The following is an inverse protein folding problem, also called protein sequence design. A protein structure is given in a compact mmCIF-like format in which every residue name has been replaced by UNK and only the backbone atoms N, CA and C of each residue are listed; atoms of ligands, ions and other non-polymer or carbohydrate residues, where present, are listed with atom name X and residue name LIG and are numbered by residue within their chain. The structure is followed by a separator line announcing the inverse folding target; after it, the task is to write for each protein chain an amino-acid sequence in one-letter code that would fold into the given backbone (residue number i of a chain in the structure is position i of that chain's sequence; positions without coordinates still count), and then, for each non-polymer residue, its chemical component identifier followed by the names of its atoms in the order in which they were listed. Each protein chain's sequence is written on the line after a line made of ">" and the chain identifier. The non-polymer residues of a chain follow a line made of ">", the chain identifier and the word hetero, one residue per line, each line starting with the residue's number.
data_IF_319477869252
#
_entry.id   IF_319477869252
#
_cell.length_a   1.000
_cell.length_b   1.000
_cell.length_c   1.000
_cell.angle_alpha   90.00
_cell.angle_beta   90.00
_cell.angle_gamma   90.00
#
_symmetry.space_group_name_H-M   'P 1'
#
loop_
_entity.id
_entity.type
_entity.pdbx_description
1 polymer ?
#
# COMPACT_ATOMS: atom_id res chain seq x y z
N UNK A 1 14.11 -22.08 19.62
CA UNK A 1 13.19 -21.38 18.93
C UNK A 1 12.24 -22.48 18.19
N UNK A 2 12.47 -23.84 17.87
CA UNK A 2 11.69 -24.88 17.12
C UNK A 2 10.81 -25.91 17.93
N UNK A 3 10.93 -25.59 19.50
CA UNK A 3 9.70 -26.55 20.27
C UNK A 3 8.74 -26.35 20.63
N UNK A 4 8.13 -25.20 19.96
CA UNK A 4 6.49 -24.81 19.89
C UNK A 4 6.14 -24.68 18.59
N UNK A 5 6.55 -24.84 17.28
CA UNK A 5 5.83 -24.52 16.06
C UNK A 5 5.58 -26.28 16.09
N UNK A 6 3.88 -26.34 15.49
CA UNK A 6 3.44 -27.38 15.00
C UNK A 6 3.69 -28.60 13.98
N UNK A 7 4.33 -29.55 13.85
CA UNK A 7 5.00 -30.46 13.22
C UNK A 7 4.45 -30.47 11.24
N UNK A 8 3.36 -30.14 11.17
CA UNK A 8 2.89 -29.81 9.62
C UNK A 8 1.92 -28.55 9.83
N UNK A 9 2.91 -27.22 10.07
CA UNK A 9 2.67 -25.85 10.03
C UNK A 9 2.69 -25.66 8.65
N UNK A 10 3.07 -26.16 7.16
CA UNK A 10 2.89 -25.97 6.16
C UNK A 10 2.07 -26.67 5.25
N UNK A 11 0.90 -26.93 4.46
CA UNK A 11 0.83 -27.61 3.41
C UNK A 11 1.40 -27.68 2.35
N UNK A 12 1.06 -28.81 1.46
CA UNK A 12 2.03 -29.10 0.40
C UNK A 12 1.90 -28.27 -0.60
N UNK A 13 1.13 -27.42 -1.33
CA UNK A 13 1.52 -26.47 -2.30
C UNK A 13 2.06 -25.17 -1.49
N UNK A 14 1.76 -24.76 -0.65
CA UNK A 14 2.08 -23.62 0.45
C UNK A 14 4.33 -24.29 -0.39
N UNK A 15 4.19 -24.86 0.12
CA UNK A 15 5.98 -26.09 0.28
C UNK A 15 6.34 -25.60 -1.38
N UNK A 16 5.51 -26.22 -2.49
CA UNK A 16 5.30 -25.99 -3.47
C UNK A 16 5.74 -24.48 -4.35
N UNK A 17 4.62 -23.78 -3.71
CA UNK A 17 5.11 -22.17 -4.17
C UNK A 17 6.07 -21.76 -3.55
N UNK A 18 6.03 -21.35 -2.56
CA UNK A 18 7.28 -20.70 -1.76
C UNK A 18 8.31 -21.49 -2.27
N UNK A 19 8.82 -22.12 -2.63
CA UNK A 19 10.50 -23.20 -3.53
C UNK A 19 10.78 -22.69 -4.85
N UNK A 20 9.12 -22.09 -5.69
CA UNK A 20 9.20 -21.61 -6.87
C UNK A 20 9.45 -19.96 -6.97
N UNK A 21 9.04 -19.92 -5.93
CA UNK A 21 8.91 -17.60 -5.60
C UNK A 21 10.25 -17.84 -4.83
N UNK A 22 11.13 -18.71 -4.25
CA UNK A 22 11.85 -18.31 -3.96
C UNK A 22 13.89 -18.07 -4.52
N UNK A 23 13.51 -19.38 -6.25
CA UNK A 23 14.33 -19.61 -6.93
C UNK A 23 14.05 -18.59 -7.73
N UNK A 24 12.72 -17.71 -8.42
CA UNK A 24 12.46 -16.76 -9.28
C UNK A 24 12.86 -15.20 -8.77
N UNK A 25 13.99 -14.91 -8.56
CA UNK A 25 14.57 -14.07 -8.05
C UNK A 25 14.55 -12.97 -8.99
N UNK A 26 14.67 -13.34 -10.53
CA UNK A 26 14.23 -12.41 -12.04
C UNK A 26 13.05 -11.24 -11.77
N UNK A 27 12.18 -12.33 -11.94
CA UNK A 27 10.98 -11.87 -11.27
C UNK A 27 10.26 -10.69 -9.62
N UNK A 28 11.01 -11.26 -9.14
CA UNK A 28 10.82 -10.83 -7.55
C UNK A 28 11.44 -9.38 -7.69
N UNK A 29 12.43 -9.17 -8.53
CA UNK A 29 13.68 -8.21 -8.42
C UNK A 29 12.60 -7.05 -9.60
N UNK A 30 12.19 -7.58 -10.79
CA UNK A 30 11.43 -6.87 -11.24
C UNK A 30 10.27 -6.52 -10.63
N UNK A 31 9.35 -7.21 -9.76
CA UNK A 31 7.98 -6.84 -8.97
C UNK A 31 8.68 -5.80 -8.30
N UNK A 32 9.50 -5.46 -7.58
CA UNK A 32 10.27 -4.29 -6.34
C UNK A 32 10.36 -3.17 -7.17
N UNK A 33 11.09 -3.40 -8.23
CA UNK A 33 11.36 -1.83 -8.83
C UNK A 33 10.13 -1.25 -9.21
N UNK A 34 9.08 -2.45 -10.12
CA UNK A 34 8.07 -1.62 -9.94
C UNK A 34 6.96 -0.59 -9.32
N UNK A 35 7.15 -1.89 -8.39
CA UNK A 35 6.26 -1.21 -7.20
C UNK A 35 7.11 0.35 -6.11
N UNK A 36 8.67 -0.07 -6.31
CA UNK A 36 9.31 1.34 -6.12
C UNK A 36 9.10 2.55 -6.78
N UNK A 37 8.96 2.29 -8.23
CA UNK A 37 8.85 3.46 -9.67
C UNK A 37 7.76 4.06 -9.18
N UNK A 38 6.48 3.10 -8.98
CA UNK A 38 5.20 3.54 -8.91
C UNK A 38 5.22 4.35 -7.10
N UNK A 39 5.73 3.86 -6.65
CA UNK A 39 5.44 4.14 -5.13
C UNK A 39 6.44 5.96 -5.09
N UNK A 40 7.11 5.95 -5.80
CA UNK A 40 8.17 7.44 -5.91
C UNK A 40 7.29 8.22 -6.87
N UNK A 41 6.62 7.83 -7.49
CA UNK A 41 5.48 8.91 -8.25
C UNK A 41 4.07 8.67 -8.08
N UNK A 42 3.85 8.16 -7.20
CA UNK A 42 2.39 8.17 -6.46
C UNK A 42 3.17 9.21 -5.18
N UNK A 43 4.01 9.42 -4.62
CA UNK A 43 4.13 10.05 -3.05
C UNK A 43 4.79 12.12 -3.51
N UNK A 44 5.37 11.86 -5.29
CA UNK A 44 5.26 13.33 -5.41
C UNK A 44 3.88 13.49 -6.28
N UNK A 45 3.24 12.79 -6.72
CA UNK A 45 1.72 13.74 -7.19
C UNK A 45 1.07 13.71 -5.83
N UNK A 46 0.84 12.72 -4.63
CA UNK A 46 0.39 13.12 -3.21
C UNK A 46 0.84 14.72 -2.97
N UNK A 47 2.35 14.95 -2.80
CA UNK A 47 2.91 16.17 -2.32
C UNK A 47 2.21 17.18 -3.24
N UNK A 48 1.64 17.35 -4.47
CA UNK A 48 1.76 18.20 -5.57
C UNK A 48 0.01 18.73 -5.26
N UNK A 49 -0.88 17.76 -4.64
CA UNK A 49 -1.99 17.82 -4.10
C UNK A 49 -1.94 18.15 -2.90
N UNK A 50 -0.73 18.33 -2.00
CA UNK A 50 -0.73 18.71 -0.64
C UNK A 50 -0.85 18.06 0.17
N UNK A 51 -0.63 16.96 -0.16
CA UNK A 51 -0.90 15.69 1.17
C UNK A 51 0.46 16.00 1.36
N UNK A 52 0.57 15.76 2.94
CA UNK A 52 2.11 15.37 3.47
C UNK A 52 1.84 13.58 3.82
N UNK A 53 3.24 13.70 3.16
CA UNK A 53 3.62 11.87 2.59
C UNK A 53 4.75 11.67 3.25
N UNK A 54 4.65 10.30 3.96
CA UNK A 54 5.92 9.99 4.93
C UNK A 54 6.72 8.82 4.11
N UNK A 55 8.49 9.21 4.11
CA UNK A 55 9.22 8.77 3.14
C UNK A 55 8.86 6.92 3.50
N UNK A 56 8.53 6.13 2.41
CA UNK A 56 8.29 4.98 2.68
C UNK A 56 9.24 4.36 2.10
N UNK A 57 9.39 2.87 2.70
CA UNK A 57 10.66 1.85 1.85
C UNK A 57 9.72 0.94 2.06
N UNK A 58 8.52 0.68 2.18
CA UNK A 58 7.69 -0.69 2.10
C UNK A 58 6.51 -0.61 0.71
N UNK A 59 5.70 -1.53 0.61
CA UNK A 59 4.91 -1.54 -0.85
C UNK A 59 3.59 -0.72 -0.39
N UNK A 60 3.63 0.41 0.18
CA UNK A 60 2.44 1.86 1.03
C UNK A 60 3.08 2.55 0.98
N UNK A 61 2.01 3.99 1.10
CA UNK A 61 2.52 5.23 1.58
C UNK A 61 1.66 5.22 2.66
N UNK A 62 2.12 5.87 3.84
CA UNK A 62 1.39 6.86 4.84
C UNK A 62 1.29 8.04 4.08
N UNK A 63 -0.08 8.34 3.95
CA UNK A 63 -0.01 9.85 3.75
C UNK A 63 -1.57 10.51 4.26
N UNK A 64 -1.32 11.70 4.79
CA UNK A 64 -2.11 12.79 5.22
C UNK A 64 -2.58 13.96 4.52
N UNK A 65 -3.80 14.32 4.45
CA UNK A 65 -4.13 15.16 3.79
C UNK A 65 -4.35 16.53 4.19
N UNK A 66 -4.47 17.60 3.39
CA UNK A 66 -4.35 19.08 3.87
C UNK A 66 -5.13 19.47 5.18
N UNK A 67 -6.41 19.14 5.25
CA UNK A 67 -7.02 19.26 6.38
C UNK A 67 -6.90 18.37 7.37
N UNK A 68 -5.83 17.74 7.06
CA UNK A 68 -5.93 16.45 8.34
C UNK A 68 -6.97 15.32 8.58
N UNK A 69 -7.77 15.13 7.68
CA UNK A 69 -9.01 14.32 8.12
C UNK A 69 -9.24 13.19 6.88
N UNK A 70 -8.12 12.47 7.69
CA UNK A 70 -8.09 10.79 7.00
C UNK A 70 -9.21 10.24 6.79
N UNK A 71 -10.34 10.13 7.53
CA UNK A 71 -11.45 9.62 7.53
C UNK A 71 -12.26 10.01 6.17
N UNK A 72 -12.50 11.64 5.94
CA UNK A 72 -13.38 12.03 5.04
C UNK A 72 -12.92 11.25 3.77
N UNK A 73 -11.62 10.80 3.82
CA UNK A 73 -10.89 10.77 2.18
C UNK A 73 -11.48 9.40 2.27
N UNK A 74 -10.88 8.98 3.40
CA UNK A 74 -11.21 7.05 3.49
C UNK A 74 -12.55 7.19 3.33
N UNK A 75 -13.86 7.60 3.18
CA UNK A 75 -15.00 7.73 2.86
C UNK A 75 -15.56 7.63 1.55
N UNK A 76 -15.18 8.53 1.39
CA UNK A 76 -15.24 9.21 0.08
C UNK A 76 -14.42 8.01 -1.43
N UNK A 77 -13.16 7.69 -0.88
CA UNK A 77 -12.33 6.84 -1.94
C UNK A 77 -13.35 5.40 -1.50
N UNK A 78 -14.38 4.88 -0.05
CA UNK A 78 -14.71 3.80 0.15
C UNK A 78 -16.25 3.50 -1.02
N UNK A 79 -17.12 4.96 -1.21
CA UNK A 79 -17.95 5.19 -2.27
C UNK A 79 -17.06 5.02 -3.47
N UNK A 80 -16.52 5.16 -3.88
CA UNK A 80 -15.23 4.83 -4.83
C UNK A 80 -15.36 3.69 -5.91
N UNK A 81 -15.40 3.06 -4.23
CA UNK A 81 -14.72 1.34 -4.73
C UNK A 81 -13.65 1.23 -4.53
N UNK A 82 -12.64 2.21 -3.68
CA UNK A 82 -11.38 2.07 -3.60
C UNK A 82 -11.10 2.06 -2.16
N UNK A 83 -10.12 0.62 -1.90
CA UNK A 83 -10.50 0.66 -0.54
C UNK A 83 -9.16 0.45 0.16
N UNK A 84 -8.65 1.46 0.95
CA UNK A 84 -7.47 1.74 1.49
C UNK A 84 -7.38 1.40 2.94
N UNK A 85 -6.34 1.81 3.70
CA UNK A 85 -6.36 1.28 5.45
C UNK A 85 -6.70 3.14 6.06
N UNK A 86 -7.44 2.75 6.92
CA UNK A 86 -7.79 3.84 7.84
C UNK A 86 -7.72 3.42 9.25
N UNK A 87 -6.86 4.30 10.11
CA UNK A 87 -6.57 4.10 11.24
C UNK A 87 -7.23 5.00 12.59
N UNK A 88 -8.67 4.11 13.38
CA UNK A 88 -8.63 4.81 14.60
C UNK A 88 -7.93 4.86 15.67
N UNK A 89 -6.93 5.20 15.40
CA UNK A 89 -6.12 4.89 17.03
C UNK A 89 -5.66 6.89 16.63
N UNK A 90 -5.88 7.59 17.46
CA UNK A 90 -5.83 9.20 17.50
C UNK A 90 -4.31 9.01 16.84
N UNK A 91 -3.32 8.87 17.12
CA UNK A 91 -1.91 8.76 16.60
C UNK A 91 -2.09 8.96 15.23
N UNK A 92 -2.75 8.06 14.37
CA UNK A 92 -2.56 7.69 12.89
C UNK A 92 -3.84 8.22 12.17
N UNK A 93 -4.98 8.67 12.96
CA UNK A 93 -6.51 8.77 12.48
C UNK A 93 -6.50 10.10 11.22
N UNK A 94 -5.48 10.94 11.24
CA UNK A 94 -5.34 12.07 10.77
C UNK A 94 -4.80 12.08 9.19
N UNK A 95 -4.64 10.52 8.96
CA UNK A 95 -4.02 10.36 7.78
C UNK A 95 -4.71 8.88 6.99
N UNK A 96 -4.05 8.07 5.89
CA UNK A 96 -3.92 7.12 5.36
C UNK A 96 -2.64 6.03 5.21
N UNK A 97 -2.89 4.82 5.23
CA UNK A 97 -2.06 3.95 4.88
C UNK A 97 -2.59 3.80 3.08
N UNK A 98 -2.36 3.42 2.24
CA UNK A 98 -2.65 3.65 0.81
C UNK A 98 -1.44 2.32 0.25
N UNK A 99 -1.86 1.29 -0.23
CA UNK A 99 -1.00 0.05 -0.96
C UNK A 99 -0.96 0.88 -2.21
N UNK A 100 0.43 0.05 -2.72
CA UNK A 100 1.01 0.08 -4.37
C UNK A 100 0.27 -0.76 -4.79
N UNK A 101 -0.95 -0.24 -5.75
CA UNK A 101 -0.97 -1.38 -6.54
C UNK A 101 -0.08 -1.58 -7.68
N UNK A 102 -1.16 -1.56 -8.93
CA UNK A 102 -0.46 -1.33 -10.31
C UNK A 102 -0.64 0.21 -10.55
N UNK A 103 0.45 0.42 -11.72
CA UNK A 103 0.32 1.69 -11.92
C UNK A 103 -1.05 2.31 -12.65
N UNK A 104 -1.96 1.91 -12.87
CA UNK A 104 -3.11 1.87 -13.46
C UNK A 104 -4.10 2.12 -12.25
N UNK A 105 -4.04 1.38 -11.08
CA UNK A 105 -4.76 1.73 -9.73
C UNK A 105 -4.63 2.63 -9.24
N UNK A 106 -3.35 2.83 -9.28
CA UNK A 106 -2.72 4.36 -8.18
C UNK A 106 -3.20 5.40 -9.43
N UNK A 107 -3.18 5.21 -10.57
CA UNK A 107 -3.42 6.52 -11.54
C UNK A 107 -5.12 6.83 -11.21
N UNK A 108 -6.02 5.59 -11.14
CA UNK A 108 -7.77 6.14 -10.75
C UNK A 108 -7.55 6.21 -9.23
N UNK A 109 -6.68 5.92 -9.00
CA UNK A 109 -6.71 6.24 -7.27
C UNK A 109 -6.34 8.06 -7.06
N UNK A 110 -5.37 8.54 -7.44
CA UNK A 110 -5.03 10.07 -7.50
C UNK A 110 -5.86 10.70 -8.21
N UNK A 111 -6.46 10.06 -9.49
CA UNK A 111 -7.53 11.02 -9.78
C UNK A 111 -8.85 11.10 -8.91
N UNK A 112 -9.17 9.81 -8.49
CA UNK A 112 -10.04 9.99 -7.47
C UNK A 112 -9.64 11.17 -5.91
N UNK A 113 -8.73 11.48 -5.42
CA UNK A 113 -7.96 12.23 -4.56
C UNK A 113 -8.32 13.50 -5.01
N UNK A 114 -7.85 13.96 -6.24
CA UNK A 114 -7.94 15.16 -7.47
C UNK A 114 -9.23 15.42 -7.03
N UNK A 115 -10.85 14.71 -7.26
CA UNK A 115 -11.76 15.15 -7.15
C UNK A 115 -12.34 15.41 -5.72
N UNK A 116 -11.69 14.44 -4.97
CA UNK A 116 -12.13 14.59 -3.09
C UNK A 116 -11.70 16.06 -2.45
N UNK A 117 -10.44 16.27 -2.98
CA UNK A 117 -9.50 17.72 -2.29
C UNK A 117 -8.90 16.96 -0.88
#
# INVERSE_FOLDING_TARGET
>A
LDKIRDHYNLDRLAQAAVTAALRDQEYFFLCVKRIRETRAWFSTELQVLDYSVIPSHGNYVFASPPDRNGKRVYDALYQRRILVRHFSDPALAHGLRISIGTREEMEITLDALREIG
#
